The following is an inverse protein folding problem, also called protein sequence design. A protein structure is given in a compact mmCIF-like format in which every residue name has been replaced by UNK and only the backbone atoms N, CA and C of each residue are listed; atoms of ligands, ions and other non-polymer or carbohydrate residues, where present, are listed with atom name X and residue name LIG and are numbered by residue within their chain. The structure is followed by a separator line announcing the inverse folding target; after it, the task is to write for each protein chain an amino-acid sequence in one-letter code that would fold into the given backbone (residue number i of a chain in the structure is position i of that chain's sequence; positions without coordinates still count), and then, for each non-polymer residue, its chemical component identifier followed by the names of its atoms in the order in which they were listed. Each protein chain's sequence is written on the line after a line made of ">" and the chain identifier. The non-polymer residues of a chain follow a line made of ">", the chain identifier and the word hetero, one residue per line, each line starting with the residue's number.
data_IF_477226804637
#
_entry.id   IF_477226804637
#
_cell.length_a   1.000
_cell.length_b   1.000
_cell.length_c   1.000
_cell.angle_alpha   90.00
_cell.angle_beta   90.00
_cell.angle_gamma   90.00
#
_symmetry.space_group_name_H-M   'P 1'
#
loop_
_entity.id
_entity.type
_entity.pdbx_description
1 polymer ?
#
# COMPACT_ATOMS: atom_id res chain seq x y z
N UNK A 1 -44.44 -10.34 -13.02
CA UNK A 1 -43.31 -10.57 -13.58
C UNK A 1 -41.65 -10.37 -13.38
N UNK A 2 -41.34 -11.31 -12.63
CA UNK A 2 -40.83 -11.59 -11.69
C UNK A 2 -39.06 -11.27 -12.14
N UNK A 3 -38.31 -10.12 -11.96
CA UNK A 3 -36.98 -9.29 -12.19
C UNK A 3 -36.32 -11.24 -11.35
N UNK A 4 -35.66 -11.87 -12.10
CA UNK A 4 -34.83 -12.09 -11.84
C UNK A 4 -33.21 -11.31 -11.04
N UNK A 5 -33.30 -11.26 -9.66
CA UNK A 5 -32.30 -10.67 -9.35
C UNK A 5 -30.66 -12.32 -9.65
N UNK A 6 -30.09 -11.29 -10.83
CA UNK A 6 -28.67 -11.91 -11.24
C UNK A 6 -27.85 -11.31 -10.17
N UNK A 7 -27.47 -12.52 -9.38
CA UNK A 7 -26.87 -12.95 -8.28
C UNK A 7 -25.46 -12.63 -8.53
N UNK A 8 -24.70 -11.67 -7.48
CA UNK A 8 -23.68 -11.67 -7.34
C UNK A 8 -22.39 -12.30 -7.21
N UNK A 9 -22.63 -13.35 -8.22
CA UNK A 9 -21.52 -14.76 -8.06
C UNK A 9 -20.26 -13.98 -8.14
N UNK A 10 -19.29 -14.48 -7.40
CA UNK A 10 -17.97 -14.05 -7.32
C UNK A 10 -17.51 -14.90 -9.05
N UNK A 11 -16.74 -14.37 -9.62
CA UNK A 11 -15.74 -14.52 -11.22
C UNK A 11 -15.29 -15.88 -10.45
N UNK A 12 -14.81 -16.64 -11.22
CA UNK A 12 -14.40 -17.92 -10.73
C UNK A 12 -12.99 -18.44 -10.88
N UNK A 13 -12.39 -17.00 -11.23
CA UNK A 13 -11.15 -16.82 -10.58
C UNK A 13 -10.45 -17.10 -9.23
N UNK A 14 -9.22 -18.04 -9.22
CA UNK A 14 -8.90 -17.41 -7.53
C UNK A 14 -8.16 -16.78 -7.47
N UNK A 15 -7.82 -15.68 -7.86
CA UNK A 15 -6.21 -14.57 -7.94
C UNK A 15 -7.56 -13.44 -6.70
N UNK A 16 -6.72 -12.47 -6.37
CA UNK A 16 -7.54 -11.15 -5.78
C UNK A 16 -8.84 -10.77 -6.70
N UNK A 17 -9.64 -10.00 -6.25
CA UNK A 17 -10.63 -9.20 -6.26
C UNK A 17 -10.52 -7.81 -5.70
N UNK A 18 -10.68 -6.49 -6.30
CA UNK A 18 -10.75 -5.41 -5.78
C UNK A 18 -12.08 -4.58 -6.03
N UNK A 19 -13.33 -4.67 -5.47
CA UNK A 19 -14.28 -4.04 -5.59
C UNK A 19 -14.43 -2.97 -4.48
N UNK A 20 -15.27 -2.08 -5.56
CA UNK A 20 -15.34 -0.63 -4.61
C UNK A 20 -17.05 -0.04 -4.42
N UNK A 21 -17.61 0.35 -3.66
CA UNK A 21 -19.30 0.70 -3.24
C UNK A 21 -18.88 2.28 -2.96
N UNK A 22 -19.91 3.16 -3.49
CA UNK A 22 -19.81 4.02 -2.98
C UNK A 22 -21.22 4.81 -2.16
N UNK A 23 -21.02 5.20 -1.52
CA UNK A 23 -22.28 5.78 -0.77
C UNK A 23 -22.13 7.23 0.46
N UNK A 24 -23.11 8.36 0.24
CA UNK A 24 -23.06 9.55 1.33
C UNK A 24 -23.34 9.38 2.48
N UNK A 25 -23.17 7.93 2.67
CA UNK A 25 -23.49 7.89 4.83
C UNK A 25 -22.88 6.41 4.46
N UNK A 26 -22.83 6.46 6.25
CA UNK A 26 -22.70 5.16 6.50
C UNK A 26 -23.31 3.72 6.41
N UNK A 27 -25.10 4.34 6.54
CA UNK A 27 -26.76 3.77 6.31
C UNK A 27 -26.48 3.61 4.71
N UNK A 28 -26.24 4.23 3.78
CA UNK A 28 -25.86 3.66 2.44
C UNK A 28 -24.76 2.41 1.95
N UNK A 29 -23.47 2.94 2.85
CA UNK A 29 -22.47 1.95 2.46
C UNK A 29 -22.70 0.88 3.63
N UNK A 30 -23.58 0.50 4.41
CA UNK A 30 -24.35 -0.42 5.19
C UNK A 30 -25.35 -1.72 3.83
N UNK A 31 -25.84 -0.80 3.71
CA UNK A 31 -26.68 -1.27 2.28
C UNK A 31 -26.07 -2.25 1.10
N UNK A 32 -25.10 -1.41 0.53
CA UNK A 32 -24.35 -2.08 -0.44
C UNK A 32 -23.60 -3.68 0.13
N UNK A 33 -22.95 -3.28 1.49
CA UNK A 33 -22.05 -4.40 2.00
C UNK A 33 -22.90 -5.11 3.17
N UNK A 34 -23.72 -5.28 3.53
CA UNK A 34 -24.65 -6.73 4.04
C UNK A 34 -25.42 -7.78 2.58
N UNK A 35 -25.52 -7.37 1.77
CA UNK A 35 -25.83 -8.45 0.91
C UNK A 35 -24.24 -9.37 0.42
N UNK A 36 -23.76 -8.61 0.29
CA UNK A 36 -22.20 -8.99 0.18
C UNK A 36 -20.86 -10.19 1.25
N UNK A 37 -21.86 -9.62 2.57
CA UNK A 37 -21.42 -10.53 3.74
C UNK A 37 -22.55 -11.41 3.73
N UNK A 38 -24.00 -11.79 3.78
CA UNK A 38 -24.72 -12.76 3.79
C UNK A 38 -24.49 -13.56 2.45
N UNK A 39 -24.00 -13.31 1.55
CA UNK A 39 -23.91 -14.27 0.23
C UNK A 39 -22.92 -15.04 0.21
N UNK A 40 -21.53 -14.54 0.84
CA UNK A 40 -20.41 -14.83 1.60
C UNK A 40 -20.58 -15.76 2.79
N UNK A 41 -20.98 -15.87 3.28
CA UNK A 41 -21.00 -16.34 4.66
C UNK A 41 -22.27 -17.67 3.99
N UNK A 42 -23.35 -17.42 3.50
CA UNK A 42 -24.03 -18.49 3.03
C UNK A 42 -23.68 -19.26 1.80
N UNK A 43 -22.30 -18.69 1.06
CA UNK A 43 -21.41 -19.77 0.16
C UNK A 43 -20.53 -20.50 1.00
N UNK A 44 -20.31 -20.28 2.48
CA UNK A 44 -19.36 -20.43 3.10
C UNK A 44 -18.00 -19.66 2.62
N UNK A 45 -17.78 -18.71 2.24
CA UNK A 45 -16.66 -17.95 2.68
C UNK A 45 -16.68 -17.27 3.61
N UNK A 46 -15.64 -17.48 4.12
CA UNK A 46 -15.03 -16.35 5.74
C UNK A 46 -15.45 -15.08 5.29
N UNK A 47 -16.15 -14.14 6.21
CA UNK A 47 -16.47 -13.12 5.81
C UNK A 47 -15.05 -12.06 7.44
N UNK A 48 -14.55 -11.42 6.87
CA UNK A 48 -13.97 -10.46 7.48
C UNK A 48 -13.95 -8.45 7.71
N UNK A 49 -14.67 -8.09 8.87
CA UNK A 49 -15.10 -6.28 8.32
C UNK A 49 -14.00 -5.88 8.86
N UNK A 50 -13.33 -4.61 8.57
CA UNK A 50 -12.21 -3.64 8.82
C UNK A 50 -12.66 -2.48 8.12
N UNK A 51 -13.74 -1.63 8.86
CA UNK A 51 -14.43 -0.62 9.16
C UNK A 51 -14.18 0.15 10.19
N UNK A 52 -15.07 1.85 10.02
CA UNK A 52 -15.06 2.42 11.15
C UNK A 52 -16.25 2.09 11.96
N UNK A 53 -16.13 2.56 13.14
CA UNK A 53 -16.90 2.41 13.99
C UNK A 53 -18.43 1.92 13.80
N UNK A 54 -19.06 3.17 12.90
CA UNK A 54 -20.55 3.27 12.48
C UNK A 54 -20.51 2.11 11.72
N UNK A 55 -19.83 1.54 10.88
CA UNK A 55 -20.32 0.74 9.95
C UNK A 55 -20.64 -0.56 10.35
N UNK A 56 -19.46 -0.86 11.12
CA UNK A 56 -19.10 -1.88 11.84
C UNK A 56 -20.23 -2.00 13.37
N UNK A 57 -20.88 -1.48 13.80
CA UNK A 57 -21.68 -1.61 14.43
C UNK A 57 -22.86 -1.82 14.31
N UNK A 58 -23.43 -1.57 13.01
CA UNK A 58 -24.62 -1.77 11.74
C UNK A 58 -24.53 -2.94 11.30
N UNK A 59 -23.34 -3.25 10.67
CA UNK A 59 -23.06 -4.96 10.47
C UNK A 59 -23.18 -5.63 11.41
N UNK A 60 -22.84 -5.38 12.43
CA UNK A 60 -22.81 -6.42 13.84
C UNK A 60 -24.18 -6.63 14.13
N UNK A 61 -25.17 -5.44 14.17
CA UNK A 61 -26.09 -5.58 14.73
C UNK A 61 -27.31 -6.49 13.84
N UNK A 62 -26.82 -6.20 12.50
CA UNK A 62 -27.64 -6.56 11.32
C UNK A 62 -27.42 -8.40 10.63
N UNK A 63 -25.81 -8.75 10.87
CA UNK A 63 -25.71 -10.12 10.97
C UNK A 63 -25.39 -10.77 11.98
N UNK A 64 -25.73 -10.36 13.23
CA UNK A 64 -25.50 -11.21 14.32
C UNK A 64 -23.96 -11.73 14.60
N UNK A 65 -23.64 -12.86 15.27
CA UNK A 65 -22.64 -13.85 15.05
C UNK A 65 -22.13 -15.34 14.57
N UNK A 66 -22.79 -15.65 12.97
CA UNK A 66 -22.71 -16.40 12.51
C UNK A 66 -21.18 -17.25 12.50
N UNK A 67 -21.21 -18.29 12.18
CA UNK A 67 -19.84 -19.02 11.82
C UNK A 67 -19.11 -18.31 10.70
N UNK A 68 -17.70 -18.16 10.69
CA UNK A 68 -16.82 -17.24 9.73
C UNK A 68 -17.27 -15.83 9.77
N UNK A 69 -17.85 -15.49 10.57
CA UNK A 69 -17.90 -13.73 10.37
C UNK A 69 -16.85 -13.01 11.38
N UNK A 70 -15.93 -12.36 10.92
CA UNK A 70 -14.71 -11.71 11.85
C UNK A 70 -14.89 -10.11 11.88
N UNK A 71 -15.02 -9.69 12.97
CA UNK A 71 -14.86 -7.92 12.75
C UNK A 71 -12.96 -7.69 13.32
N UNK A 72 -12.55 -6.71 12.71
CA UNK A 72 -11.11 -6.07 13.14
C UNK A 72 -10.95 -4.85 13.34
N UNK A 73 -10.33 -4.51 14.27
CA UNK A 73 -10.20 -3.02 14.21
C UNK A 73 -8.84 -2.36 13.26
N UNK A 74 -9.44 -1.35 12.53
CA UNK A 74 -8.52 -0.84 11.55
C UNK A 74 -7.10 -0.59 12.03
N UNK A 75 -7.32 -0.03 13.28
CA UNK A 75 -6.15 0.27 13.80
C UNK A 75 -4.82 -1.35 13.63
N UNK A 76 -5.50 -1.98 13.99
CA UNK A 76 -4.86 -3.32 13.63
C UNK A 76 -4.09 -3.57 12.96
N UNK A 77 -4.93 -3.85 11.69
CA UNK A 77 -5.20 -4.45 10.44
C UNK A 77 -4.19 -3.18 9.19
N UNK A 78 -4.51 -2.10 9.36
CA UNK A 78 -3.84 -0.58 8.54
C UNK A 78 -2.91 -0.54 9.53
N UNK A 79 -1.78 -0.77 9.46
CA UNK A 79 -0.33 -0.39 10.10
C UNK A 79 0.13 1.25 9.55
N UNK A 80 0.83 1.70 10.29
CA UNK A 80 1.48 3.18 9.75
C UNK A 80 2.03 2.85 8.46
N UNK A 81 2.39 1.94 7.53
CA UNK A 81 3.07 1.85 6.04
C UNK A 81 2.09 1.00 5.37
N UNK A 82 1.84 1.13 4.47
CA UNK A 82 1.03 0.45 3.62
C UNK A 82 1.34 -0.83 3.32
N UNK A 83 2.46 -1.13 3.34
CA UNK A 83 3.18 -2.42 2.95
C UNK A 83 3.12 -3.67 4.34
N UNK A 84 2.96 -2.72 5.50
CA UNK A 84 2.33 -3.74 6.76
C UNK A 84 0.84 -4.39 6.58
N UNK A 85 0.10 -3.18 6.14
CA UNK A 85 -1.41 -3.71 5.71
C UNK A 85 -1.53 -4.64 4.59
N UNK A 86 -0.69 -5.11 3.56
CA UNK A 86 -0.70 -5.87 2.40
C UNK A 86 -0.05 -7.72 3.04
N UNK A 87 0.72 -7.08 4.30
CA UNK A 87 1.61 -8.29 4.96
C UNK A 87 0.25 -8.88 5.83
N UNK A 88 -0.43 -8.05 6.60
CA UNK A 88 -1.75 -8.42 7.38
C UNK A 88 -2.90 -9.25 5.92
N UNK A 89 -2.85 -8.83 5.03
CA UNK A 89 -4.44 -9.35 4.45
C UNK A 89 -3.50 -10.82 4.11
N UNK A 90 -2.27 -10.79 3.48
CA UNK A 90 -1.71 -12.08 3.48
C UNK A 90 -1.90 -13.04 4.65
N UNK A 91 -1.55 -12.53 6.03
CA UNK A 91 -1.34 -13.59 6.98
C UNK A 91 -3.17 -14.13 6.93
N UNK A 92 -4.02 -13.01 7.33
CA UNK A 92 -5.30 -12.45 6.81
C UNK A 92 -5.95 -14.55 5.51
N UNK A 93 -5.92 -14.37 5.14
CA UNK A 93 -5.62 -15.35 3.56
C UNK A 93 -5.10 -16.83 4.08
N UNK A 94 -4.15 -16.66 4.33
CA UNK A 94 -3.06 -18.32 5.07
C UNK A 94 -3.49 -18.46 6.37
N UNK A 95 -4.38 -17.43 7.13
CA UNK A 95 -5.19 -18.13 8.27
C UNK A 95 -6.32 -18.94 8.34
N UNK A 96 -7.17 -18.15 7.01
CA UNK A 96 -8.86 -18.52 6.54
C UNK A 96 -8.73 -19.90 6.69
N UNK A 97 -7.74 -21.08 6.50
CA UNK A 97 -7.78 -22.26 5.94
C UNK A 97 -9.43 -22.61 4.65
N UNK A 98 -8.78 -21.87 3.89
CA UNK A 98 -9.94 -21.80 2.68
C UNK A 98 -9.96 -23.34 2.41
N UNK A 99 -11.65 -23.90 1.99
CA UNK A 99 -11.50 -24.51 1.23
C UNK A 99 -11.44 -24.55 -0.71
N UNK A 100 -11.38 -25.72 -0.97
CA UNK A 100 -11.31 -25.62 -2.59
C UNK A 100 -12.54 -24.60 -3.48
N UNK A 101 -11.98 -23.54 -4.33
CA UNK A 101 -12.85 -22.84 -4.44
C UNK A 101 -13.96 -21.32 -4.06
N UNK A 102 -13.37 -21.53 -2.52
CA UNK A 102 -13.72 -20.30 -1.87
C UNK A 102 -12.57 -19.11 -1.31
N UNK A 103 -13.18 -18.33 -1.22
CA UNK A 103 -12.07 -17.07 -0.98
C UNK A 103 -12.50 -16.32 0.20
N UNK A 104 -11.37 -15.60 0.78
CA UNK A 104 -12.01 -14.87 2.06
C UNK A 104 -12.49 -13.49 1.43
N UNK A 105 -13.74 -13.50 2.04
CA UNK A 105 -13.92 -11.90 1.79
C UNK A 105 -13.89 -10.48 2.87
N UNK A 106 -13.33 -9.85 2.09
CA UNK A 106 -12.80 -8.25 3.36
C UNK A 106 -13.87 -7.43 2.88
N UNK A 107 -14.39 -6.60 3.91
CA UNK A 107 -15.36 -5.44 3.93
C UNK A 107 -13.88 -4.88 4.50
N UNK A 108 -13.78 -3.55 3.82
CA UNK A 108 -13.16 -2.66 3.83
C UNK A 108 -13.36 -1.09 3.88
N UNK A 109 -13.06 -0.27 5.05
CA UNK A 109 -12.74 1.25 4.99
C UNK A 109 -11.72 2.08 5.02
N UNK A 110 -11.24 2.53 4.09
CA UNK A 110 -9.53 2.69 4.02
C UNK A 110 -9.96 3.95 4.96
N UNK A 111 -9.48 4.33 6.40
CA UNK A 111 -9.08 5.42 6.65
C UNK A 111 -8.02 6.91 6.59
N UNK A 112 -7.47 6.40 5.72
CA UNK A 112 -6.80 7.82 5.21
C UNK A 112 -5.53 7.25 6.13
N UNK A 113 -4.43 8.48 5.50
CA UNK A 113 -3.77 9.13 6.92
C UNK A 113 -3.82 10.72 6.64
N UNK A 114 -3.19 11.41 8.05
CA UNK A 114 -3.14 12.76 8.61
C UNK A 114 -3.14 14.00 7.10
N UNK A 115 -2.58 13.38 6.07
CA UNK A 115 -1.77 14.41 5.12
C UNK A 115 -1.67 14.10 3.97
N UNK A 116 -1.18 14.77 3.18
CA UNK A 116 -1.59 14.75 1.26
C UNK A 116 -0.35 13.70 1.10
N UNK A 117 0.48 13.59 1.53
CA UNK A 117 1.60 12.23 1.04
C UNK A 117 0.84 10.82 1.64
N UNK A 118 0.10 10.71 3.36
CA UNK A 118 -0.30 9.55 3.18
C UNK A 118 -1.24 9.10 2.39
N UNK A 119 -2.10 9.87 2.09
CA UNK A 119 -3.28 9.91 0.68
C UNK A 119 -2.44 9.32 -0.31
N UNK A 120 -1.23 9.79 -0.82
CA UNK A 120 -0.64 9.39 -2.17
C UNK A 120 0.29 8.06 -1.57
N UNK A 121 0.59 7.84 -0.46
CA UNK A 121 0.79 5.82 -0.13
C UNK A 121 -0.44 5.48 -0.16
N UNK A 122 -1.37 5.55 0.10
CA UNK A 122 -2.51 4.98 -0.12
C UNK A 122 -3.41 4.80 -1.74
N UNK A 123 -2.93 5.75 -1.89
CA UNK A 123 -3.20 5.13 -3.83
C UNK A 123 -2.46 4.71 -4.61
N UNK A 124 -0.96 4.39 -4.18
CA UNK A 124 -0.42 3.63 -4.43
C UNK A 124 -0.87 2.42 -4.12
N UNK A 125 -0.95 2.53 -3.01
CA UNK A 125 -1.26 0.67 -2.53
C UNK A 125 -2.77 0.13 -3.08
N UNK A 126 -3.36 1.04 -3.58
CA UNK A 126 -5.13 0.93 -3.64
C UNK A 126 -4.70 0.17 -5.64
N UNK A 127 -3.78 1.06 -6.35
CA UNK A 127 -3.10 0.34 -7.68
C UNK A 127 -2.79 -1.09 -7.28
N UNK A 128 -1.76 -1.06 -6.70
CA UNK A 128 -1.30 -2.42 -6.61
C UNK A 128 -1.45 -3.27 -5.87
N UNK A 129 -2.58 -3.54 -5.10
CA UNK A 129 -3.55 -4.14 -4.54
C UNK A 129 -3.59 -5.55 -5.17
N UNK A 130 -3.89 -5.36 -5.72
CA UNK A 130 -4.74 -7.07 -7.02
C UNK A 130 -3.36 -7.47 -7.15
N UNK A 131 -1.93 -6.12 -7.58
CA UNK A 131 -0.88 -6.84 -8.31
C UNK A 131 0.20 -7.63 -6.77
N UNK A 132 0.37 -7.31 -5.81
CA UNK A 132 0.90 -7.74 -4.84
C UNK A 132 -0.05 -8.73 -4.00
N UNK A 133 -1.26 -9.19 -3.95
CA UNK A 133 -1.73 -9.98 -3.43
C UNK A 133 -2.19 -11.18 -5.02
N UNK A 134 -1.25 -11.05 -5.79
CA UNK A 134 -1.86 -12.40 -6.70
C UNK A 134 -1.79 -13.34 -6.38
N UNK A 135 -2.38 -14.70 -6.76
CA UNK A 135 -2.83 -16.21 -6.22
C UNK A 135 -3.41 -16.08 -4.59
N UNK A 136 -4.13 -15.08 -3.61
CA UNK A 136 -4.35 -14.92 -2.77
C UNK A 136 -5.75 -14.97 -3.23
N UNK A 137 -6.53 -15.86 -2.57
CA UNK A 137 -8.10 -16.16 -2.80
C UNK A 137 -8.85 -15.27 -1.95
N UNK A 138 -8.77 -13.84 -2.37
CA UNK A 138 -9.68 -12.84 -1.34
C UNK A 138 -10.53 -11.62 -2.40
N UNK A 139 -11.03 -11.22 -1.77
CA UNK A 139 -12.35 -10.25 -3.04
C UNK A 139 -12.62 -9.58 -1.20
N UNK A 140 -12.16 -8.75 -1.63
CA UNK A 140 -12.34 -6.79 -1.33
C UNK A 140 -13.54 -5.87 -2.00
N UNK A 141 -14.15 -6.01 -0.79
CA UNK A 141 -15.67 -4.99 -1.48
C UNK A 141 -14.55 -3.34 -0.20
N UNK A 142 -14.68 -2.38 -1.10
CA UNK A 142 -13.48 -1.16 -0.25
C UNK A 142 -14.75 -0.19 -0.15
N UNK A 143 -14.94 0.21 0.99
CA UNK A 143 -16.38 1.24 1.27
C UNK A 143 -15.35 2.45 1.04
N UNK A 144 -16.25 3.38 0.27
CA UNK A 144 -15.86 4.96 -0.01
C UNK A 144 -17.25 5.90 0.70
N UNK A 145 -16.86 6.60 1.97
CA UNK A 145 -18.05 7.33 1.65
C UNK A 145 -17.44 8.73 1.54
N UNK A 146 -18.63 9.17 0.32
CA UNK A 146 -18.34 10.21 -0.40
C UNK A 146 -18.88 11.56 0.09
N UNK A 147 -19.47 11.09 0.94
CA UNK A 147 -19.86 12.95 2.06
C UNK A 147 -18.72 13.07 3.11
N UNK A 148 -18.15 12.15 3.49
CA UNK A 148 -16.44 12.19 4.04
C UNK A 148 -15.39 12.54 3.67
N UNK A 149 -15.34 11.47 3.04
CA UNK A 149 -13.99 11.73 1.97
C UNK A 149 -13.35 12.80 0.68
N UNK A 150 -12.08 13.33 0.91
CA UNK A 150 -12.02 14.27 -0.42
C UNK A 150 -12.15 13.94 -1.52
N UNK A 151 -12.71 15.08 -2.73
CA UNK A 151 -13.19 14.47 -3.70
C UNK A 151 -11.74 13.77 -4.61
N UNK A 152 -10.62 14.05 -4.10
CA UNK A 152 -9.15 13.40 -4.91
C UNK A 152 -9.38 11.89 -4.64
N UNK A 153 -9.76 11.41 -3.71
CA UNK A 153 -9.74 10.18 -2.50
C UNK A 153 -10.88 9.33 -3.35
N UNK A 154 -11.90 9.57 -3.48
CA UNK A 154 -13.18 9.74 -4.38
C UNK A 154 -13.01 9.24 -6.00
N UNK A 155 -12.50 10.09 -6.75
CA UNK A 155 -11.50 9.98 -8.02
C UNK A 155 -10.81 8.95 -7.94
N UNK A 156 -10.08 8.75 -7.02
CA UNK A 156 -8.82 7.56 -6.87
C UNK A 156 -9.80 6.51 -7.17
N UNK A 157 -10.89 5.86 -6.04
CA UNK A 157 -11.25 4.64 -5.60
C UNK A 157 -12.01 4.23 -7.11
N UNK A 158 -12.42 5.52 -7.41
CA UNK A 158 -13.07 5.45 -9.40
C UNK A 158 -11.65 4.67 -10.09
N UNK A 159 -10.54 5.13 -10.09
CA UNK A 159 -9.49 4.52 -11.17
C UNK A 159 -9.14 3.21 -10.68
N UNK A 160 -9.18 3.31 -9.48
CA UNK A 160 -8.15 1.56 -8.62
C UNK A 160 -9.32 0.37 -8.64
N UNK A 161 -10.74 0.21 -8.69
CA UNK A 161 -11.16 -0.79 -8.87
C UNK A 161 -11.99 -1.33 -10.14
N UNK A 162 -11.68 -2.50 -10.82
CA UNK A 162 -12.47 -2.78 -11.88
C UNK A 162 -13.87 -2.81 -11.77
N UNK A 163 -14.68 -2.89 -10.72
CA UNK A 163 -16.06 -2.96 -10.53
C UNK A 163 -16.39 -2.05 -9.33
N UNK A 164 -17.73 -1.51 -9.62
CA UNK A 164 -18.49 -0.84 -8.49
C UNK A 164 -19.50 -2.02 -8.39
N UNK A 165 -20.09 -2.52 -6.62
CA UNK A 165 -21.28 -2.68 -6.29
C UNK A 165 -21.87 -1.36 -5.77
N UNK A 166 -23.35 -1.60 -6.29
CA UNK A 166 -24.52 -0.64 -5.89
C UNK A 166 -26.00 -1.80 -5.53
N UNK A 167 -26.60 -0.54 -5.11
CA UNK A 167 -28.09 -1.66 -4.32
C UNK A 167 -28.21 -2.64 -5.50
N UNK A 168 -28.28 -2.51 -6.77
CA UNK A 168 -28.56 -3.29 -7.79
C UNK A 168 -27.79 -4.43 -8.65
N UNK A 169 -26.43 -4.85 -7.11
CA UNK A 169 -25.26 -5.47 -7.69
C UNK A 169 -24.00 -5.13 -8.09
N UNK A 170 -23.25 -5.88 -8.27
CA UNK A 170 -22.10 -5.75 -8.89
C UNK A 170 -21.83 -5.49 -10.80
N UNK A 171 -21.20 -3.80 -10.90
CA UNK A 171 -20.87 -4.00 -12.74
C UNK A 171 -19.37 -3.92 -12.61
N UNK A 172 -19.26 -3.82 -13.73
CA UNK A 172 -17.90 -3.02 -14.58
C UNK A 172 -17.83 -1.98 -14.37
N UNK A 173 -16.19 -1.22 -13.96
CA UNK A 173 -16.06 0.20 -13.64
C UNK A 173 -15.61 0.57 -14.91
N UNK A 174 -16.22 1.73 -15.25
CA UNK A 174 -16.08 2.37 -17.07
C UNK A 174 -14.33 3.21 -16.79
N UNK A 175 -14.43 3.54 -15.20
CA UNK A 175 -13.26 4.30 -15.16
C UNK A 175 -11.68 3.90 -14.76
N UNK A 176 -12.02 2.30 -14.43
CA UNK A 176 -10.66 1.54 -14.10
C UNK A 176 -9.71 1.93 -14.87
N UNK A 177 -8.20 2.20 -14.85
CA UNK A 177 -7.71 2.15 -15.30
C UNK A 177 -6.22 1.24 -15.10
N UNK A 178 -5.57 0.51 -15.90
CA UNK A 178 -4.27 -0.39 -15.27
C UNK A 178 -3.41 0.25 -14.42
N UNK A 179 -2.76 -0.57 -12.89
CA UNK A 179 -2.06 -0.04 -11.72
C UNK A 179 -0.59 0.31 -12.65
N UNK A 180 -0.38 0.25 -13.59
CA UNK A 180 1.08 0.75 -14.60
C UNK A 180 0.68 2.17 -14.73
N UNK A 181 -0.34 2.15 -15.08
CA UNK A 181 -0.55 3.60 -15.92
C UNK A 181 -0.52 4.67 -14.71
N UNK A 182 -1.55 4.38 -13.40
CA UNK A 182 -1.98 5.24 -12.36
C UNK A 182 -0.94 5.49 -11.47
N UNK A 183 0.13 4.45 -11.58
CA UNK A 183 1.47 4.46 -10.81
C UNK A 183 2.34 5.69 -11.68
N UNK A 184 2.30 5.60 -12.63
CA UNK A 184 2.70 6.45 -13.56
C UNK A 184 2.66 8.13 -13.49
N UNK A 185 1.47 7.81 -13.24
CA UNK A 185 0.58 9.60 -13.33
C UNK A 185 0.84 9.92 -11.92
N UNK A 186 1.24 9.10 -10.49
CA UNK A 186 1.16 10.08 -9.25
C UNK A 186 2.28 10.65 -9.43
N UNK A 187 1.95 11.90 -8.79
CA UNK A 187 2.67 13.18 -8.72
C UNK A 187 4.25 12.73 -7.47
N UNK A 188 5.46 13.10 -7.82
CA UNK A 188 6.36 13.14 -6.58
C UNK A 188 5.87 13.89 -5.88
N UNK A 189 5.93 14.00 -4.62
CA UNK A 189 5.24 15.63 -3.89
C UNK A 189 7.12 16.17 -3.47
N UNK A 190 6.62 17.69 -3.53
CA UNK A 190 8.05 18.63 -2.83
C UNK A 190 8.51 17.82 -1.42
N UNK A 191 9.13 17.73 -1.10
CA UNK A 191 10.11 17.64 0.03
C UNK A 191 10.69 18.61 0.79
N UNK A 192 9.94 19.82 1.80
CA UNK A 192 10.32 21.07 2.03
C UNK A 192 12.17 20.68 2.82
N UNK A 193 12.50 19.62 3.51
CA UNK A 193 13.83 19.37 3.93
C UNK A 193 14.94 19.33 3.28
N UNK A 194 14.37 19.40 1.76
CA UNK A 194 15.56 19.40 0.61
C UNK A 194 15.50 20.91 0.44
N UNK A 195 14.89 22.05 0.63
CA UNK A 195 15.03 23.13 0.57
C UNK A 195 16.46 23.67 1.25
N UNK A 196 16.59 22.83 2.28
CA UNK A 196 17.92 23.30 2.84
C UNK A 196 19.51 22.84 2.45
N UNK A 197 20.67 22.93 2.41
CA UNK A 197 21.64 22.20 2.19
C UNK A 197 21.54 21.10 2.90
N UNK A 198 22.52 19.83 2.34
CA UNK A 198 21.82 18.45 2.82
C UNK A 198 22.96 18.46 3.90
N UNK A 199 22.84 17.56 5.07
CA UNK A 199 23.24 17.76 6.25
C UNK A 199 25.06 17.07 5.66
N UNK A 200 24.47 15.77 4.40
CA UNK A 200 25.98 14.81 3.70
C UNK A 200 25.68 14.80 2.72
N UNK A 201 26.39 15.07 1.78
CA UNK A 201 26.84 14.92 0.38
C UNK A 201 27.82 13.82 0.05
N UNK A 202 27.49 12.41 -0.43
CA UNK A 202 28.48 11.95 -1.27
C UNK A 202 28.19 11.74 -2.54
N UNK A 203 29.43 12.07 -3.50
CA UNK A 203 29.07 11.88 -5.20
C UNK A 203 30.15 10.98 -5.32
N UNK A 204 29.81 10.77 -6.55
CA UNK A 204 30.30 8.83 -7.21
C UNK A 204 30.86 7.99 -6.14
N UNK A 205 29.67 7.51 -5.44
CA UNK A 205 30.28 6.60 -4.60
C UNK A 205 30.24 5.35 -5.51
N UNK A 206 31.42 4.54 -4.87
CA UNK A 206 31.63 3.20 -6.31
C UNK A 206 31.56 2.20 -4.95
N UNK A 207 31.02 2.11 -3.87
CA UNK A 207 31.27 0.92 -2.94
C UNK A 207 29.88 0.95 -2.02
N UNK A 208 29.28 -0.31 -1.82
CA UNK A 208 27.92 -0.37 -0.75
C UNK A 208 28.93 -0.26 0.43
N UNK A 209 27.83 0.14 1.60
CA UNK A 209 27.75 1.07 2.87
C UNK A 209 29.41 2.08 2.71
N UNK A 210 29.78 2.94 1.75
CA UNK A 210 30.76 3.67 2.16
C UNK A 210 29.73 4.73 2.85
N UNK A 211 28.56 5.03 2.63
CA UNK A 211 27.55 5.72 2.97
C UNK A 211 27.51 5.74 4.43
N UNK A 212 27.47 4.27 5.04
CA UNK A 212 26.51 3.88 6.23
C UNK A 212 27.87 4.40 7.30
N UNK A 213 28.91 4.40 7.40
CA UNK A 213 30.46 4.82 7.99
C UNK A 213 30.03 6.16 8.00
N UNK A 214 29.62 7.09 7.23
CA UNK A 214 29.32 8.77 7.37
C UNK A 214 28.17 8.97 8.14
N UNK A 215 27.39 8.36 7.69
CA UNK A 215 25.61 8.50 7.97
C UNK A 215 25.42 7.76 10.08
N UNK A 216 25.97 7.13 10.37
CA UNK A 216 25.89 7.10 11.46
C UNK A 216 26.56 7.30 12.88
N UNK A 217 27.20 8.11 12.49
CA UNK A 217 27.70 9.17 13.78
C UNK A 217 26.61 10.31 13.98
N UNK A 218 26.23 10.76 12.10
CA UNK A 218 25.24 11.78 12.26
C UNK A 218 24.23 11.94 12.68
N UNK A 219 23.38 10.47 12.35
CA UNK A 219 22.38 9.81 12.83
C UNK A 219 21.91 9.75 13.98
N UNK A 220 23.16 9.20 15.03
CA UNK A 220 23.02 8.63 16.63
C UNK A 220 23.22 10.19 17.55
N UNK A 221 23.81 11.49 16.33
CA UNK A 221 23.63 12.62 17.54
C UNK A 221 22.04 13.36 17.66
N UNK A 222 20.82 12.67 16.54
CA UNK A 222 19.78 12.75 16.99
C UNK A 222 18.92 12.13 17.92
N UNK A 223 19.81 11.48 18.99
CA UNK A 223 18.60 11.05 20.44
C UNK A 223 17.09 10.13 19.76
N UNK A 224 17.44 9.57 18.54
CA UNK A 224 16.18 9.16 18.55
C UNK A 224 16.16 7.08 18.75
N UNK A 225 15.61 6.75 18.36
CA UNK A 225 15.43 5.24 18.30
C UNK A 225 15.90 4.26 17.44
N UNK A 226 17.18 3.57 18.12
CA UNK A 226 18.29 3.00 17.78
C UNK A 226 17.56 1.83 16.64
N UNK A 227 16.29 0.82 16.87
CA UNK A 227 15.93 -0.24 15.79
C UNK A 227 16.08 0.74 14.53
N UNK A 228 14.81 1.89 14.49
CA UNK A 228 14.64 3.05 13.40
C UNK A 228 15.28 3.39 12.87
N UNK A 229 16.55 3.88 13.48
CA UNK A 229 17.96 4.18 12.84
C UNK A 229 18.59 3.25 12.16
N UNK A 230 18.78 1.80 12.16
CA UNK A 230 18.97 0.68 11.59
C UNK A 230 18.58 0.38 10.68
N UNK A 231 17.11 0.23 10.80
CA UNK A 231 16.28 0.30 9.33
C UNK A 231 16.55 1.43 8.80
N UNK A 232 16.58 2.65 8.55
CA UNK A 232 16.49 3.46 7.91
C UNK A 232 18.14 3.27 7.26
N UNK A 233 19.18 2.96 7.76
CA UNK A 233 20.77 2.68 7.59
C UNK A 233 20.59 1.31 6.38
N UNK A 234 20.11 0.06 6.86
CA UNK A 234 19.59 -0.47 6.32
C UNK A 234 19.34 -0.06 4.93
N UNK A 235 17.84 0.35 4.52
CA UNK A 235 17.23 1.34 3.49
C UNK A 235 17.95 2.13 2.65
N UNK A 236 18.70 2.34 3.30
CA UNK A 236 19.74 4.02 2.34
C UNK A 236 21.16 2.26 1.95
N UNK A 237 21.77 1.34 2.37
CA UNK A 237 22.34 0.81 2.07
C UNK A 237 21.92 -0.26 0.73
N UNK A 238 20.93 -0.78 0.96
CA UNK A 238 19.84 -1.49 -0.08
C UNK A 238 19.51 -0.34 -1.40
N UNK A 239 19.22 1.07 -1.27
CA UNK A 239 19.25 1.59 -2.18
C UNK A 239 20.48 2.13 -2.76
N UNK A 240 21.72 2.21 -1.98
CA UNK A 240 22.64 2.16 -2.31
C UNK A 240 23.50 1.36 -3.49
N UNK A 241 23.14 0.32 -2.89
CA UNK A 241 23.48 -1.15 -4.08
C UNK A 241 22.63 -1.09 -5.36
N UNK A 242 21.50 -0.88 -4.76
CA UNK A 242 20.44 -0.87 -6.36
C UNK A 242 21.39 0.26 -7.28
N UNK A 243 21.64 1.19 -6.88
CA UNK A 243 22.62 2.20 -7.97
C UNK A 243 23.59 2.26 -8.56
N UNK A 244 24.66 1.15 -7.78
CA UNK A 244 25.65 0.61 -7.89
C UNK A 244 25.91 -0.72 -9.13
N UNK A 245 24.58 -1.53 -8.36
CA UNK A 245 24.44 -2.84 -9.38
C UNK A 245 23.17 -2.58 -10.43
N UNK A 246 22.64 -1.75 -10.18
CA UNK A 246 21.49 -1.92 -11.34
C UNK A 246 21.20 -0.48 -12.17
N UNK A 247 21.48 0.62 -11.25
CA UNK A 247 22.00 1.87 -12.17
C UNK A 247 23.00 2.23 -12.83
N UNK A 248 23.36 3.54 -13.39
CA UNK A 248 24.66 4.04 -14.00
C UNK A 248 25.40 5.12 -13.56
N UNK A 249 26.77 5.00 -13.42
CA UNK A 249 26.99 5.86 -12.52
C UNK A 249 27.02 7.60 -13.29
N UNK A 250 27.34 8.24 -12.12
CA UNK A 250 27.99 8.23 -10.83
C UNK A 250 26.51 8.14 -10.03
N UNK A 251 26.28 7.16 -8.99
CA UNK A 251 26.10 6.92 -7.49
C UNK A 251 26.60 8.40 -6.87
N UNK A 252 25.16 9.33 -6.69
CA UNK A 252 24.99 10.26 -5.77
C UNK A 252 24.12 9.99 -4.60
N UNK A 253 24.56 10.64 -3.06
CA UNK A 253 23.97 10.34 -2.02
C UNK A 253 23.79 11.85 -1.64
N UNK A 254 22.19 12.47 -0.97
CA UNK A 254 22.13 13.28 -0.30
C UNK A 254 21.69 12.66 1.02
N UNK A 255 21.54 13.60 1.98
CA UNK A 255 20.95 13.08 3.20
C UNK A 255 20.41 14.94 4.32
N UNK A 256 19.27 14.79 4.43
CA UNK A 256 19.10 15.76 5.33
C UNK A 256 17.92 15.10 6.35
N UNK A 257 18.06 16.05 7.76
CA UNK A 257 17.47 15.52 8.93
C UNK A 257 16.84 16.57 9.94
N UNK A 258 15.59 16.98 10.06
CA UNK A 258 15.31 17.74 10.87
C UNK A 258 14.46 17.25 12.13
N UNK A 259 15.12 17.49 13.56
CA UNK A 259 14.05 17.08 14.44
C UNK A 259 13.77 15.48 14.45
N UNK A 260 12.85 14.73 14.15
CA UNK A 260 12.71 13.23 13.87
C UNK A 260 12.71 12.91 12.25
N UNK A 261 12.88 13.76 11.52
CA UNK A 261 12.22 13.16 9.93
C UNK A 261 13.82 13.13 9.39
N UNK A 262 13.59 12.41 8.82
CA UNK A 262 15.10 12.12 7.79
C UNK A 262 14.74 11.74 6.40
N UNK A 263 15.30 11.93 5.44
CA UNK A 263 15.15 12.42 4.13
C UNK A 263 16.62 11.97 3.07
N UNK A 264 16.56 11.06 2.15
CA UNK A 264 17.75 10.08 1.73
C UNK A 264 17.17 10.42 0.46
N UNK A 265 18.06 11.00 -0.47
CA UNK A 265 17.90 10.43 -2.19
C UNK A 265 19.18 9.57 -2.16
N UNK A 266 18.90 8.75 -3.25
CA UNK A 266 20.21 8.12 -3.92
C UNK A 266 20.05 8.39 -5.36
N UNK A 267 20.68 8.98 -6.04
CA UNK A 267 20.72 8.85 -7.47
C UNK A 267 21.62 8.34 -8.50
N UNK A 268 21.00 8.07 -9.04
CA UNK A 268 22.14 7.46 -10.70
C UNK A 268 21.60 7.85 -12.47
N UNK A 269 22.41 7.92 -13.07
CA UNK A 269 22.59 8.19 -14.37
C UNK A 269 21.21 7.39 -15.39
N UNK A 270 21.05 6.46 -14.66
CA UNK A 270 20.52 5.16 -15.19
C UNK A 270 18.79 5.34 -15.64
N UNK A 271 18.10 4.96 -16.26
CA UNK A 271 16.33 4.82 -16.37
C UNK A 271 15.70 4.32 -15.97
N UNK A 272 16.16 4.28 -14.60
CA UNK A 272 14.94 3.38 -13.12
C UNK A 272 14.81 2.15 -13.56
N UNK A 273 13.85 1.47 -12.67
CA UNK A 273 13.27 0.14 -12.77
C UNK A 273 12.43 0.21 -14.34
N UNK A 274 12.76 -0.98 -14.56
CA UNK A 274 12.14 -1.57 -15.84
C UNK A 274 10.32 -2.19 -15.43
N UNK A 275 10.34 -2.76 -14.53
CA UNK A 275 9.28 -2.48 -13.67
C UNK A 275 8.34 -1.65 -13.24
N UNK A 276 7.32 -1.55 -13.51
CA UNK A 276 6.44 -0.50 -12.53
C UNK A 276 5.97 -0.88 -11.51
N UNK A 277 6.06 -1.78 -10.99
CA UNK A 277 5.67 -2.12 -9.53
C UNK A 277 6.70 -2.91 -8.23
N UNK A 278 8.40 -2.33 -9.41
CA UNK A 278 9.39 -2.69 -8.32
C UNK A 278 9.36 -2.24 -7.42
N UNK A 279 9.42 -2.47 -6.48
CA UNK A 279 9.15 -2.31 -4.20
C UNK A 279 8.16 -2.70 -3.81
N UNK A 280 6.87 -3.04 -5.02
CA UNK A 280 5.54 -3.74 -4.76
C UNK A 280 5.23 -5.48 -3.95
N UNK A 281 6.88 -5.67 -4.05
CA UNK A 281 6.65 -7.24 -3.57
C UNK A 281 8.03 -7.36 -3.94
N UNK A 282 9.15 -8.65 -3.32
CA UNK A 282 10.03 -9.04 -4.19
C UNK A 282 10.58 -9.58 -5.11
N UNK A 283 11.64 -9.02 -6.05
CA UNK A 283 11.65 -9.39 -7.11
C UNK A 283 11.63 -10.54 -7.82
N UNK A 284 11.64 -11.44 -7.18
CA UNK A 284 12.05 -12.96 -7.04
C UNK A 284 11.20 -14.12 -6.93
N UNK A 285 9.80 -13.26 -6.34
CA UNK A 285 8.97 -13.63 -5.53
C UNK A 285 9.04 -14.23 -4.43
N UNK A 286 8.31 -15.47 -3.62
CA UNK A 286 8.85 -16.12 -2.41
C UNK A 286 10.58 -16.66 -2.21
N UNK A 287 11.55 -16.94 -2.98
CA UNK A 287 12.66 -17.02 -2.52
C UNK A 287 13.40 -15.62 -2.69
N UNK A 288 13.09 -15.50 -1.35
CA UNK A 288 14.14 -14.31 -0.67
C UNK A 288 15.79 -14.87 -1.03
N UNK A 289 16.08 -15.22 -1.68
CA UNK A 289 17.60 -15.81 -1.80
C UNK A 289 18.13 -15.53 -2.85
N UNK A 290 17.53 -14.88 -3.83
CA UNK A 290 17.52 -14.80 -5.24
C UNK A 290 18.53 -13.18 -4.92
N UNK A 291 17.98 -12.59 -4.04
CA UNK A 291 17.89 -11.02 -4.28
C UNK A 291 17.13 -9.91 -5.18
N UNK A 292 17.07 -8.76 -5.05
CA UNK A 292 16.08 -8.06 -5.44
C UNK A 292 15.24 -7.23 -4.92
N UNK A 293 15.05 -7.66 -3.16
CA UNK A 293 14.56 -7.14 -2.55
C UNK A 293 14.50 -5.82 -2.18
N UNK A 294 15.81 -5.12 -2.13
CA UNK A 294 16.28 -3.33 -2.05
C UNK A 294 15.07 -2.27 -1.84
N UNK A 295 14.16 -2.56 -2.92
CA UNK A 295 12.95 -1.18 -3.16
C UNK A 295 12.12 -1.99 -2.55
N UNK A 296 12.02 -3.04 -2.34
CA UNK A 296 10.71 -3.65 -1.15
C UNK A 296 11.02 -3.41 0.11
N UNK A 297 12.02 -3.96 0.46
CA UNK A 297 12.88 -3.39 2.03
C UNK A 297 12.63 -1.96 2.68
N UNK A 298 12.86 -0.95 1.20
CA UNK A 298 12.95 0.57 1.84
C UNK A 298 11.21 1.30 1.92
N UNK A 299 10.62 0.21 1.24
CA UNK A 299 9.25 0.45 1.28
C UNK A 299 8.26 0.08 2.89
N UNK A 300 8.84 -1.29 3.11
CA UNK A 300 8.27 -2.08 4.59
C UNK A 300 10.01 -0.84 5.55
N UNK A 301 10.41 -0.62 5.46
CA UNK A 301 11.70 0.12 6.48
C UNK A 301 11.45 2.13 6.74
N UNK A 302 10.74 2.30 5.76
CA UNK A 302 10.87 3.68 5.36
C UNK A 302 9.78 4.08 5.43
N UNK A 303 8.41 5.30 5.60
CA UNK A 303 7.29 6.12 5.45
C UNK A 303 7.17 6.17 4.30
N UNK A 304 8.03 7.02 3.70
CA UNK A 304 7.73 7.18 2.04
C UNK A 304 8.97 6.69 1.32
N UNK A 305 8.41 6.33 0.33
CA UNK A 305 9.08 5.48 -1.10
C UNK A 305 8.94 6.57 -2.51
N UNK A 306 9.60 7.43 -2.85
CA UNK A 306 9.53 8.03 -4.06
C UNK A 306 10.46 7.93 -4.90
N UNK A 307 10.53 7.66 -6.25
CA UNK A 307 11.01 7.01 -7.48
C UNK A 307 10.64 8.22 -8.37
N UNK A 308 11.58 8.78 -8.80
CA UNK A 308 10.87 9.48 -9.99
C UNK A 308 12.44 9.03 -11.49
N UNK A 309 12.16 9.53 -12.41
CA UNK A 309 13.24 9.84 -13.78
C UNK A 309 13.65 11.38 -14.21
N UNK A 310 14.52 11.64 -14.64
CA UNK A 310 14.49 13.06 -15.12
C UNK A 310 15.86 12.89 -16.43
N UNK A 311 15.83 14.15 -16.89
CA UNK A 311 17.38 13.63 -17.64
C UNK A 311 18.27 14.08 -17.17
N UNK A 312 18.64 13.41 -15.69
CA UNK A 312 19.78 13.23 -15.31
C UNK A 312 19.92 11.85 -14.84
N UNK A 313 19.13 11.24 -15.04
CA UNK A 313 18.67 9.81 -14.54
C UNK A 313 17.78 9.50 -13.58
N UNK A 314 17.75 8.45 -12.96
CA UNK A 314 16.87 7.94 -11.83
C UNK A 314 16.92 8.57 -10.62
N UNK A 315 16.19 9.06 -9.63
CA UNK A 315 16.17 9.25 -8.06
C UNK A 315 15.72 8.37 -7.29
N UNK A 316 15.91 8.01 -6.05
CA UNK A 316 14.83 7.81 -5.35
C UNK A 316 15.32 7.84 -4.10
N UNK A 317 13.84 8.36 -3.33
CA UNK A 317 13.55 8.49 -2.13
C UNK A 317 13.41 8.29 -1.17
N UNK A 318 13.89 8.23 0.04
CA UNK A 318 13.25 7.29 1.68
C UNK A 318 13.24 9.14 1.99
N UNK A 319 11.63 8.93 2.71
CA UNK A 319 11.63 9.71 3.85
C UNK A 319 10.87 8.50 5.18
N UNK A 320 11.18 8.96 6.67
CA UNK A 320 10.90 8.54 7.54
C UNK A 320 11.19 9.49 8.76
N UNK A 321 10.23 9.37 10.03
CA UNK A 321 10.29 10.07 11.28
C UNK A 321 10.51 8.68 11.85
N UNK A 322 12.04 9.09 12.59
CA UNK A 322 12.54 8.34 13.53
C UNK A 322 11.78 8.50 14.99
N UNK A 323 11.40 7.47 15.39
CA UNK A 323 10.78 7.90 16.62
C UNK A 323 11.84 8.20 18.11
N UNK A 324 11.64 8.90 19.07
CA UNK A 324 12.31 9.52 19.92
C UNK A 324 12.30 8.13 20.61
N UNK A 325 13.52 8.24 21.58
CA UNK A 325 13.98 7.00 22.29
C UNK A 325 12.97 6.90 23.78
#
# INVERSE_FOLDING_TARGET
>A
MTVSAAGLAAPASGGPLHDVAFADSAAGLVEVALPFAREGLAAGDPVVVVTGEPVADALRAALGQPPGLTFLDQRDVYGRRTPATLTAFRKLVAGAELPPGRRLRVIAEIAGGPGDRDWLEWQRYEAVVEHALAGCPVWFLCLQDTGELPAQVVRWAHCTHRHVHAARGRRPNPEFQAAEQLLAQLPVPTEPLQAAPPLLSADGVTRPGAVRHALVPLLAGLDRSPDATDDLLLAIDELVTNALVHGRPPADVRVWADGGTVVCTVSDGGTGPGDPFAGYGPAHGEDLSRGGMGLWLARQLCDHVDIWTDERGVTVRVTTELPAR
#
